data_IF_697366837877
#
_entry.id   IF_697366837877
#
_cell.length_a   1.000
_cell.length_b   1.000
_cell.length_c   1.000
_cell.angle_alpha   90.00
_cell.angle_beta   90.00
_cell.angle_gamma   90.00
#
_symmetry.space_group_name_H-M   'P 1'
#
loop_
_entity.id
_entity.type
_entity.pdbx_description
1 polymer ?
#
# COMPACT_ATOMS: atom_id res chain seq x y z
N UNK A 1 10.66 28.26 19.92
CA UNK A 1 12.13 27.95 19.05
C UNK A 1 12.82 29.94 18.92
N UNK A 2 12.76 30.54 20.07
CA UNK A 2 12.49 31.78 20.21
C UNK A 2 14.12 32.52 20.69
N UNK A 3 15.05 31.63 20.77
CA UNK A 3 16.18 32.05 21.39
C UNK A 3 17.16 32.06 20.51
N UNK A 4 16.79 32.41 18.62
CA UNK A 4 17.90 32.58 17.66
C UNK A 4 18.90 30.99 17.41
N UNK A 5 19.14 30.58 18.65
CA UNK A 5 20.57 29.50 17.92
C UNK A 5 19.97 28.49 17.29
N UNK A 6 20.50 27.67 16.76
CA UNK A 6 20.43 26.74 15.87
C UNK A 6 20.66 24.74 16.49
N UNK A 7 21.11 25.13 17.74
CA UNK A 7 21.42 23.89 18.29
C UNK A 7 19.95 22.69 18.83
N UNK A 8 19.08 23.75 19.69
CA UNK A 8 18.22 23.14 19.80
C UNK A 8 17.03 22.47 18.88
N UNK A 9 16.91 23.29 17.43
CA UNK A 9 16.16 22.62 16.05
C UNK A 9 17.15 21.09 15.63
N UNK A 10 18.58 21.62 15.56
CA UNK A 10 19.34 20.84 14.82
C UNK A 10 18.63 19.34 15.68
N UNK A 11 19.08 19.61 17.03
CA UNK A 11 18.79 18.14 17.87
C UNK A 11 17.63 17.70 17.87
N UNK A 12 16.36 18.82 17.69
CA UNK A 12 15.26 17.78 17.38
C UNK A 12 14.84 17.52 15.96
N UNK A 13 15.22 18.09 14.94
CA UNK A 13 15.17 16.92 13.83
C UNK A 13 15.69 15.81 13.56
N UNK A 14 17.40 16.03 14.54
CA UNK A 14 17.98 14.34 14.23
C UNK A 14 17.77 13.36 15.62
N UNK A 15 16.84 13.87 16.51
CA UNK A 15 16.28 12.76 17.29
C UNK A 15 14.55 12.45 16.42
N UNK A 16 13.77 13.40 15.70
CA UNK A 16 12.98 13.09 15.38
C UNK A 16 12.43 12.99 13.66
N UNK A 17 13.50 12.46 12.65
CA UNK A 17 13.21 12.39 11.13
C UNK A 17 15.05 11.09 11.83
N UNK A 18 14.46 10.02 10.50
CA UNK A 18 15.36 8.98 10.15
C UNK A 18 16.54 9.58 9.53
N UNK A 19 17.37 7.96 8.86
CA UNK A 19 18.29 8.88 7.78
C UNK A 19 17.97 9.12 6.67
N UNK A 20 17.22 8.62 6.05
CA UNK A 20 16.03 9.08 4.68
C UNK A 20 15.42 10.71 5.28
N UNK A 21 15.56 11.33 6.38
CA UNK A 21 14.38 12.80 6.84
C UNK A 21 13.53 12.26 7.34
N UNK A 22 12.93 11.15 7.11
CA UNK A 22 11.46 10.65 7.10
C UNK A 22 11.02 10.71 9.16
N UNK A 23 9.79 11.39 9.38
CA UNK A 23 9.59 11.91 10.43
C UNK A 23 9.10 10.26 10.99
N UNK A 24 9.56 9.91 12.45
CA UNK A 24 9.82 8.54 13.10
C UNK A 24 8.11 8.38 13.58
N UNK A 25 8.31 9.11 14.24
CA UNK A 25 6.70 9.03 15.04
C UNK A 25 5.54 9.62 14.84
N UNK A 26 5.64 10.78 13.81
CA UNK A 26 4.32 11.96 13.53
C UNK A 26 3.78 11.64 12.54
N UNK A 27 2.44 11.43 12.85
CA UNK A 27 1.22 10.79 11.97
C UNK A 27 1.70 11.84 10.83
N UNK A 28 1.30 10.95 9.48
CA UNK A 28 1.61 12.09 8.35
C UNK A 28 0.83 13.34 8.52
N UNK A 29 -0.71 13.31 8.66
CA UNK A 29 -1.32 14.51 8.73
C UNK A 29 -0.58 16.03 9.93
N UNK A 30 -0.11 15.39 10.54
CA UNK A 30 1.25 16.56 10.54
C UNK A 30 2.63 16.97 10.68
N UNK A 31 2.79 15.98 9.44
CA UNK A 31 3.88 16.59 8.91
C UNK A 31 3.87 18.20 8.36
N UNK A 32 2.71 18.75 7.94
CA UNK A 32 2.69 20.34 7.52
C UNK A 32 2.66 21.20 8.46
N UNK A 33 2.00 21.30 9.27
CA UNK A 33 2.68 22.18 10.65
C UNK A 33 4.20 22.48 10.85
N UNK A 34 4.30 21.37 11.21
CA UNK A 34 6.39 21.42 11.23
C UNK A 34 6.65 21.98 10.41
N UNK A 35 6.47 21.25 8.97
CA UNK A 35 7.45 21.63 7.58
C UNK A 35 7.12 23.54 7.59
N UNK A 36 6.04 23.87 7.91
CA UNK A 36 5.52 25.13 8.11
C UNK A 36 6.42 26.24 8.87
N UNK A 37 6.34 25.62 10.34
CA UNK A 37 7.05 26.26 11.27
C UNK A 37 8.43 26.24 10.89
N UNK A 38 9.21 24.82 10.52
CA UNK A 38 10.55 25.33 10.09
C UNK A 38 11.01 25.97 8.64
N UNK A 39 9.44 26.37 7.92
CA UNK A 39 10.01 27.46 7.28
C UNK A 39 10.12 28.99 7.65
N UNK A 40 9.31 28.95 8.26
CA UNK A 40 9.65 30.52 9.21
C UNK A 40 10.71 30.55 10.12
N UNK A 41 11.21 29.31 10.54
CA UNK A 41 12.50 29.36 11.71
C UNK A 41 13.74 30.05 10.77
N UNK A 42 13.72 29.26 9.01
CA UNK A 42 15.06 29.61 8.22
C UNK A 42 14.59 30.63 8.21
N UNK A 43 13.35 31.36 7.39
CA UNK A 43 13.47 32.96 7.16
C UNK A 43 13.59 34.15 8.50
N UNK A 44 13.68 33.55 9.37
CA UNK A 44 14.32 34.35 10.40
C UNK A 44 15.83 34.23 11.00
N UNK A 45 15.88 33.35 9.90
CA UNK A 45 17.99 33.26 10.19
C UNK A 45 18.41 33.20 8.58
N UNK A 46 18.06 34.18 8.08
CA UNK A 46 18.77 34.51 6.80
C UNK A 46 20.52 33.92 6.70
N UNK A 47 20.95 34.53 8.54
CA UNK A 47 22.20 33.85 8.33
C UNK A 47 22.59 32.99 9.43
N UNK A 48 23.22 32.01 9.56
CA UNK A 48 23.29 30.75 10.71
C UNK A 48 22.77 29.76 10.38
N UNK A 49 22.07 29.38 9.57
CA UNK A 49 21.08 28.16 9.04
C UNK A 49 21.91 27.19 8.35
N UNK A 50 22.34 26.13 9.22
CA UNK A 50 22.61 24.68 9.55
C UNK A 50 22.22 24.07 7.91
N UNK A 51 23.75 23.87 6.98
CA UNK A 51 23.07 23.48 5.76
C UNK A 51 22.52 21.86 5.98
N UNK A 52 23.15 21.09 7.21
CA UNK A 52 22.77 20.04 7.59
C UNK A 52 21.31 20.11 7.67
N UNK A 53 20.55 20.79 8.60
CA UNK A 53 18.83 21.08 8.11
C UNK A 53 18.44 20.65 7.40
N UNK A 54 19.11 21.72 5.74
CA UNK A 54 18.62 21.56 4.43
C UNK A 54 18.40 20.05 3.89
N UNK A 55 19.56 19.43 4.19
CA UNK A 55 19.41 17.76 3.79
C UNK A 55 18.18 16.40 4.68
N UNK A 56 18.50 17.19 5.64
CA UNK A 56 17.34 16.82 6.48
C UNK A 56 16.00 16.77 5.84
N UNK A 57 15.73 17.97 5.98
CA UNK A 57 14.40 18.35 5.39
C UNK A 57 14.00 18.06 4.27
N UNK A 58 14.91 17.86 3.53
CA UNK A 58 15.02 17.66 1.68
C UNK A 58 14.54 16.03 1.80
N UNK A 59 14.48 15.43 2.59
CA UNK A 59 14.34 13.88 2.97
C UNK A 59 13.07 13.96 3.23
N UNK A 60 12.51 15.24 4.49
CA UNK A 60 11.65 14.99 4.85
C UNK A 60 10.54 15.56 3.64
N UNK A 61 10.72 16.41 3.11
CA UNK A 61 9.60 17.69 1.93
C UNK A 61 9.14 16.14 0.55
N UNK A 62 10.39 15.09 0.48
CA UNK A 62 10.80 14.07 -0.58
C UNK A 62 8.92 13.39 0.31
N UNK A 63 9.66 12.77 1.77
CA UNK A 63 8.44 12.04 1.99
C UNK A 63 7.11 13.04 2.10
N UNK A 64 6.46 13.79 2.60
CA UNK A 64 5.78 14.69 2.57
C UNK A 64 5.03 15.23 0.79
N UNK A 65 5.87 15.10 -0.25
CA UNK A 65 5.21 14.89 -1.54
C UNK A 65 5.06 13.77 -2.24
N UNK A 66 5.30 12.25 -1.39
CA UNK A 66 5.44 11.35 -1.68
C UNK A 66 3.55 11.00 -1.08
N UNK A 67 3.73 11.61 0.01
CA UNK A 67 2.48 10.97 0.98
C UNK A 67 1.75 12.17 0.78
N UNK A 68 1.14 12.89 -0.10
CA UNK A 68 0.36 13.76 -0.64
C UNK A 68 -0.35 12.83 -1.73
N UNK A 69 -1.66 13.32 -1.76
CA UNK A 69 -2.72 13.24 -2.63
C UNK A 69 -2.66 14.15 -4.15
N UNK A 70 -2.76 14.14 -5.11
CA UNK A 70 -2.71 14.90 -6.30
C UNK A 70 -3.58 16.33 -5.73
N UNK A 71 -4.43 16.47 -5.03
CA UNK A 71 -4.56 17.55 -4.80
C UNK A 71 -4.50 18.15 -3.76
N UNK A 72 -3.36 18.15 -3.19
CA UNK A 72 -1.98 18.78 -1.73
C UNK A 72 -3.07 17.81 -0.67
N UNK A 73 -3.84 17.63 -0.85
CA UNK A 73 -4.12 16.87 1.27
C UNK A 73 -3.27 15.89 1.41
N UNK A 74 -2.77 15.35 2.33
CA UNK A 74 -1.93 14.02 2.65
C UNK A 74 -3.27 13.25 2.80
N UNK A 75 -2.33 11.92 2.85
CA UNK A 75 -3.22 10.58 2.53
C UNK A 75 -3.23 10.57 4.20
N UNK A 76 -4.83 9.32 4.31
CA UNK A 76 -5.48 9.26 5.45
C UNK A 76 -6.17 10.34 6.47
N UNK A 77 -5.99 11.51 5.48
CA UNK A 77 -6.65 12.77 6.06
C UNK A 77 -8.17 12.65 4.98
N UNK A 78 -9.04 13.82 5.36
CA UNK A 78 -10.05 14.16 4.26
C UNK A 78 -9.73 14.74 3.57
N UNK A 79 -10.36 14.27 2.01
CA UNK A 79 -9.91 14.68 0.83
C UNK A 79 -10.38 16.39 0.67
N UNK A 80 -9.03 17.24 0.08
CA UNK A 80 -10.01 18.50 0.16
C UNK A 80 -8.49 19.29 -0.86
N UNK A 81 -9.03 20.20 -1.67
CA UNK A 81 -7.55 20.66 -2.50
C UNK A 81 -7.13 21.88 -1.18
N UNK A 82 -5.76 21.65 -1.06
CA UNK A 82 -4.76 21.87 -0.41
C UNK A 82 -4.16 23.07 -0.55
N UNK A 83 -4.27 24.36 -1.56
CA UNK A 83 -3.12 24.77 -2.09
C UNK A 83 -2.06 25.51 -1.07
N UNK A 84 -1.88 25.71 0.27
CA UNK A 84 -1.36 25.84 1.31
C UNK A 84 -0.09 25.05 0.95
N UNK A 85 -0.68 23.94 1.00
CA UNK A 85 0.91 22.66 0.85
C UNK A 85 1.68 22.58 -0.53
N UNK A 86 0.62 22.66 -1.10
CA UNK A 86 1.39 23.22 -2.54
C UNK A 86 2.42 24.44 -2.75
N UNK A 87 1.95 25.20 -2.11
CA UNK A 87 2.75 26.67 -1.92
C UNK A 87 3.68 26.35 -1.06
N UNK A 88 3.82 25.68 0.20
CA UNK A 88 4.52 25.13 1.30
C UNK A 88 5.97 24.34 0.48
N UNK A 89 5.77 23.15 -0.19
CA UNK A 89 6.02 22.06 -0.88
C UNK A 89 7.37 22.95 -1.99
N UNK A 90 6.54 24.18 -2.82
CA UNK A 90 7.25 24.77 -3.47
C UNK A 90 8.15 26.20 -2.98
N UNK A 91 7.62 26.84 -2.09
CA UNK A 91 8.50 27.61 -0.98
C UNK A 91 9.82 26.48 -0.72
N UNK A 92 10.09 25.20 0.01
CA UNK A 92 10.97 24.45 0.25
C UNK A 92 11.90 24.41 -1.07
N UNK A 93 11.20 23.70 -2.87
CA UNK A 93 11.93 23.29 -3.25
C UNK A 93 12.86 24.80 -4.03
N UNK A 94 12.68 25.67 -3.55
CA UNK A 94 13.29 27.36 -4.18
C UNK A 94 14.19 27.08 -3.44
N UNK A 95 14.55 26.67 -1.80
CA UNK A 95 15.70 27.10 -1.38
C UNK A 95 16.51 25.70 -1.10
N UNK A 96 16.23 24.22 -1.40
CA UNK A 96 16.16 23.24 -0.84
C UNK A 96 17.53 22.99 -2.39
N UNK A 97 18.80 21.82 -1.91
CA UNK A 97 19.63 21.74 -3.45
C UNK A 97 19.18 20.83 -4.31
N UNK A 98 18.64 20.30 -3.99
CA UNK A 98 17.93 19.33 -5.26
C UNK A 98 16.86 20.23 -6.16
N UNK A 99 17.44 20.13 -7.38
CA UNK A 99 16.83 21.05 -8.67
C UNK A 99 15.00 19.91 -9.24
N UNK A 100 15.28 18.15 -9.09
CA UNK A 100 14.26 17.48 -9.16
C UNK A 100 13.06 17.70 -8.91
N UNK A 101 13.09 18.24 -7.62
CA UNK A 101 12.26 18.41 -6.34
C UNK A 101 10.99 19.64 -6.95
N UNK A 102 11.60 20.81 -7.31
CA UNK A 102 10.59 21.52 -8.33
C UNK A 102 10.15 21.18 -9.05
N UNK A 103 11.09 20.42 -10.47
CA UNK A 103 10.09 20.03 -11.45
C UNK A 103 8.77 19.01 -11.04
N UNK A 104 8.84 18.04 -10.20
CA UNK A 104 7.54 17.39 -9.75
C UNK A 104 6.89 18.06 -8.70
N UNK A 105 7.15 18.73 -8.32
CA UNK A 105 6.07 19.58 -7.41
C UNK A 105 5.54 20.26 -8.51
N UNK A 106 5.68 21.01 -10.25
CA UNK A 106 5.01 21.54 -10.98
C UNK A 106 4.52 20.64 -11.51
N UNK A 107 4.83 19.21 -11.71
CA UNK A 107 3.87 18.29 -12.52
C UNK A 107 2.72 17.95 -11.59
N UNK A 108 3.23 17.47 -10.59
CA UNK A 108 2.30 17.26 -9.48
C UNK A 108 1.08 17.92 -9.03
N UNK A 109 1.29 19.34 -8.98
CA UNK A 109 0.05 20.77 -8.70
C UNK A 109 0.09 21.66 -9.75
N UNK A 110 -0.27 21.30 -10.93
CA UNK A 110 -0.39 22.21 -11.92
C UNK A 110 -1.14 23.52 -11.65
N UNK A 111 -2.58 23.29 -11.01
CA UNK A 111 -3.52 24.07 -11.26
C UNK A 111 -3.00 25.19 -9.57
N UNK A 112 -1.77 24.81 -8.67
CA UNK A 112 -1.63 25.83 -7.94
C UNK A 112 -0.46 26.51 -8.04
N UNK A 113 0.24 26.33 -9.63
CA UNK A 113 1.77 26.68 -9.59
C UNK A 113 1.54 26.95 -11.17
N UNK A 114 2.17 28.57 -11.36
CA UNK A 114 2.23 28.68 -12.81
C UNK A 114 3.39 28.34 -13.41
N UNK A 115 3.07 27.96 -14.97
CA UNK A 115 4.90 27.32 -15.43
C UNK A 115 5.90 28.52 -15.42
N UNK A 116 6.87 28.32 -14.95
CA UNK A 116 8.19 29.50 -15.36
C UNK A 116 9.03 28.88 -16.69
N UNK A 117 8.88 29.56 -17.77
CA UNK A 117 9.69 29.11 -18.86
C UNK A 117 10.97 29.02 -18.57
N UNK A 118 11.86 27.86 -19.07
CA UNK A 118 13.40 27.74 -19.07
C UNK A 118 13.82 26.62 -17.95
N UNK A 119 13.27 25.84 -17.12
CA UNK A 119 13.53 24.73 -16.29
C UNK A 119 13.85 23.25 -17.38
N UNK A 120 15.58 23.42 -16.76
CA UNK A 120 15.77 22.07 -17.58
C UNK A 120 15.06 20.90 -16.82
N UNK A 121 14.49 19.90 -17.75
CA UNK A 121 14.26 18.98 -17.05
C UNK A 121 15.05 17.52 -16.47
N UNK A 122 14.67 17.70 -14.99
CA UNK A 122 15.47 16.71 -13.72
C UNK A 122 14.61 15.38 -14.08
N UNK A 123 15.14 13.98 -13.83
CA UNK A 123 14.30 13.25 -13.38
C UNK A 123 13.23 12.97 -12.12
N UNK A 124 12.24 12.95 -12.12
CA UNK A 124 11.29 13.21 -11.05
C UNK A 124 12.01 12.14 -9.51
N UNK A 125 12.18 11.90 -8.45
CA UNK A 125 12.22 11.26 -7.35
C UNK A 125 11.24 9.96 -7.57
N UNK A 126 12.15 9.01 -7.06
CA UNK A 126 11.10 7.94 -7.28
C UNK A 126 9.84 7.95 -6.90
N UNK A 127 8.20 8.05 -7.31
CA UNK A 127 7.00 7.87 -6.44
C UNK A 127 6.90 6.81 -5.12
N UNK A 128 7.70 5.54 -5.17
CA UNK A 128 7.69 5.03 -4.21
C UNK A 128 8.71 4.96 -3.11
N UNK A 129 8.07 4.13 -1.95
CA UNK A 129 9.49 4.60 -1.07
C UNK A 129 8.45 3.77 0.34
N UNK A 130 9.58 3.17 0.79
CA UNK A 130 9.09 2.50 2.22
C UNK A 130 10.50 2.58 3.16
N UNK A 131 9.76 3.14 4.28
CA UNK A 131 10.80 3.08 5.45
C UNK A 131 11.66 1.70 5.68
N UNK A 132 12.88 1.41 5.96
CA UNK A 132 13.77 0.23 6.37
C UNK A 132 13.60 -0.42 7.48
N UNK A 133 13.23 0.53 8.37
CA UNK A 133 13.05 0.24 9.95
C UNK A 133 11.51 0.13 10.52
N UNK A 134 10.94 1.13 9.85
CA UNK A 134 9.24 1.11 10.28
C UNK A 134 8.51 0.85 9.38
N UNK A 135 7.20 0.14 9.40
CA UNK A 135 6.11 -0.03 8.23
C UNK A 135 5.54 1.20 8.10
N UNK A 136 6.09 2.36 6.78
CA UNK A 136 5.66 3.71 6.63
C UNK A 136 6.14 3.23 5.04
N UNK A 137 5.14 3.15 4.28
CA UNK A 137 5.30 2.96 2.59
C UNK A 137 4.68 3.47 1.85
N UNK A 138 4.64 4.14 0.59
CA UNK A 138 3.88 4.29 -0.13
C UNK A 138 4.33 3.60 -1.77
N UNK A 139 3.53 2.60 -2.36
CA UNK A 139 3.25 1.93 -3.19
C UNK A 139 2.55 2.80 -4.20
N UNK A 140 3.23 3.34 -5.65
CA UNK A 140 2.87 4.09 -6.78
C UNK A 140 4.17 4.12 -7.45
N UNK A 141 3.47 4.25 -9.06
CA UNK A 141 4.13 3.62 -10.15
C UNK A 141 4.50 4.91 -10.55
N UNK A 142 3.80 6.43 -10.50
CA UNK A 142 4.50 7.68 -10.91
C UNK A 142 3.73 8.78 -10.75
N UNK A 143 4.25 9.98 -11.20
CA UNK A 143 3.44 11.45 -10.30
C UNK A 143 2.41 11.52 -11.12
N UNK A 144 1.23 10.70 -11.41
CA UNK A 144 0.12 11.25 -12.23
C UNK A 144 -1.13 11.59 -11.63
N UNK A 145 -1.82 13.03 -11.87
CA UNK A 145 -2.84 13.36 -11.24
C UNK A 145 -4.00 12.10 -11.01
N UNK A 146 -4.07 11.29 -11.60
CA UNK A 146 -4.99 10.24 -11.53
C UNK A 146 -4.57 8.75 -11.34
N UNK A 147 -3.01 8.69 -10.70
CA UNK A 147 -2.02 7.35 -10.13
C UNK A 147 -2.64 7.19 -9.06
N UNK A 148 -2.32 5.77 -9.53
CA UNK A 148 -2.99 4.23 -8.41
C UNK A 148 -1.54 4.48 -7.01
N UNK A 149 -2.17 4.19 -5.91
CA UNK A 149 -1.28 4.05 -4.45
C UNK A 149 -2.05 3.21 -3.69
N UNK A 150 -1.21 2.71 -3.13
CA UNK A 150 -1.44 2.08 -1.68
C UNK A 150 -0.51 2.66 -0.55
N UNK A 151 -1.19 3.57 0.42
CA UNK A 151 -0.41 3.85 1.39
C UNK A 151 -0.31 3.79 2.44
N UNK A 152 0.18 3.02 3.61
CA UNK A 152 0.66 2.33 4.86
C UNK A 152 1.09 2.93 5.87
N UNK A 153 0.69 3.12 6.79
CA UNK A 153 1.55 3.26 8.09
C UNK A 153 1.04 2.98 9.49
N UNK A 154 1.63 2.02 9.97
CA UNK A 154 1.99 0.96 11.29
C UNK A 154 3.18 1.23 12.08
N UNK A 155 3.37 2.53 12.05
CA UNK A 155 4.49 3.34 13.02
C UNK A 155 4.47 2.69 14.34
N UNK A 156 3.03 3.14 14.63
CA UNK A 156 2.60 3.58 15.99
C UNK A 156 2.33 1.64 16.94
N UNK A 157 3.17 1.79 17.99
CA UNK A 157 3.35 0.70 18.77
C UNK A 157 1.48 0.37 19.15
N UNK A 158 1.00 -0.86 19.18
CA UNK A 158 -0.40 -0.66 19.83
C UNK A 158 -1.78 -0.66 18.61
N UNK A 159 -1.45 -0.22 18.08
CA UNK A 159 -2.42 0.87 16.64
C UNK A 159 -2.62 -0.34 16.01
N UNK A 160 -3.99 0.03 15.08
CA UNK A 160 -4.23 -0.83 14.24
C UNK A 160 -2.97 -0.11 13.02
N UNK A 161 -3.32 -0.64 11.87
CA UNK A 161 -2.68 -0.21 10.37
C UNK A 161 -3.66 1.18 9.83
N UNK A 162 -2.50 2.47 9.80
CA UNK A 162 -3.57 2.69 8.16
C UNK A 162 -3.34 2.66 6.98
N UNK A 163 -4.34 2.36 6.35
CA UNK A 163 -4.24 2.13 4.85
C UNK A 163 -5.06 2.88 4.05
N UNK A 164 -4.41 3.22 2.88
CA UNK A 164 -5.32 3.80 1.87
C UNK A 164 -5.12 3.28 0.35
N UNK A 165 -6.23 2.79 -0.18
CA UNK A 165 -6.09 2.28 -2.00
C UNK A 165 -6.44 3.39 -2.43
N UNK A 166 -5.96 3.99 -3.48
CA UNK A 166 -6.69 5.15 -4.56
C UNK A 166 -6.27 4.36 -5.78
N UNK A 167 -7.01 4.76 -6.71
CA UNK A 167 -6.87 4.12 -8.10
C UNK A 167 -8.25 5.02 -9.15
N UNK A 168 -7.40 5.31 -9.84
CA UNK A 168 -8.46 6.63 -10.87
C UNK A 168 -8.92 8.05 -10.40
N UNK A 169 -8.13 8.19 -9.15
CA UNK A 169 -8.46 9.44 -8.68
C UNK A 169 -9.62 9.26 -7.17
N UNK A 170 -9.88 7.83 -7.36
CA UNK A 170 -11.34 7.48 -6.09
C UNK A 170 -10.21 6.42 -5.07
N UNK A 171 -10.37 6.70 -3.86
CA UNK A 171 -10.16 6.01 -2.23
C UNK A 171 -10.96 5.16 -2.35
N UNK A 172 -10.86 3.94 -2.97
CA UNK A 172 -11.63 3.17 -2.57
C UNK A 172 -11.52 2.25 -1.10
N UNK A 173 -10.09 2.55 -0.58
CA UNK A 173 -10.13 1.85 0.94
C UNK A 173 -9.67 2.43 1.68
N UNK A 174 -9.49 2.03 3.10
CA UNK A 174 -9.36 2.88 4.20
C UNK A 174 -10.21 3.79 4.88
N UNK A 175 -9.78 4.57 6.21
CA UNK A 175 -8.91 4.54 6.59
C UNK A 175 -8.00 3.67 7.44
N UNK A 176 -8.44 2.73 7.79
CA UNK A 176 -8.00 1.36 8.82
C UNK A 176 -8.15 -0.10 8.04
N UNK A 177 -7.07 -0.32 8.65
CA UNK A 177 -6.71 -2.01 8.26
C UNK A 177 -6.48 -2.68 9.43
N UNK A 178 -7.37 -3.74 10.07
CA UNK A 178 -7.00 -4.63 11.23
C UNK A 178 -7.29 -5.88 11.21
N UNK A 179 -6.80 -6.50 12.33
CA UNK A 179 -7.18 -7.97 12.17
C UNK A 179 -8.39 -9.05 12.35
N UNK A 180 -9.69 -7.78 12.20
CA UNK A 180 -10.77 -8.06 12.16
C UNK A 180 -11.86 -8.92 12.94
N UNK A 181 -10.63 -9.42 14.46
CA UNK A 181 -11.17 -9.92 15.54
C UNK A 181 -10.74 -9.40 16.88
N UNK A 182 -11.43 -7.83 16.75
CA UNK A 182 -10.59 -6.34 17.53
C UNK A 182 -9.77 -6.98 18.59
N UNK A 183 -8.53 -7.37 18.09
CA UNK A 183 -7.19 -7.63 18.01
C UNK A 183 -6.36 -6.57 17.99
N UNK A 184 -5.73 -5.59 19.19
CA UNK A 184 -5.02 -4.99 18.80
C UNK A 184 -3.40 -5.78 18.55
N UNK A 185 -2.79 -4.45 17.83
CA UNK A 185 -1.12 -5.44 17.65
C UNK A 185 -0.36 -5.51 19.24
N UNK A 186 0.21 -6.24 19.69
CA UNK A 186 1.17 -6.48 20.84
C UNK A 186 2.74 -5.70 20.31
N UNK A 187 3.08 -4.47 20.78
CA UNK A 187 4.13 -4.05 20.31
C UNK A 187 4.53 -3.47 19.05
N UNK A 188 5.71 -2.83 18.57
CA UNK A 188 5.90 -2.57 17.27
C UNK A 188 6.11 -3.43 16.07
N UNK A 189 5.05 -2.91 14.82
CA UNK A 189 5.28 -4.16 13.68
C UNK A 189 6.45 -3.49 13.36
N UNK A 190 7.19 -4.52 12.42
CA UNK A 190 8.68 -4.52 11.90
C UNK A 190 8.64 -4.76 10.16
N UNK A 191 8.97 -3.81 9.79
CA UNK A 191 9.12 -4.35 8.27
C UNK A 191 10.13 -5.61 7.91
N UNK A 192 9.28 -6.98 7.44
CA UNK A 192 10.18 -8.00 6.87
C UNK A 192 10.48 -7.38 5.30
N UNK A 193 10.20 -7.23 4.49
CA UNK A 193 9.84 -7.05 2.57
C UNK A 193 10.09 -5.10 2.06
N UNK A 194 10.82 -5.22 1.41
CA UNK A 194 10.15 -4.37 0.75
C UNK A 194 10.77 -4.33 -0.64
N UNK A 195 10.39 -4.15 -2.02
CA UNK A 195 10.77 -3.94 -3.62
C UNK A 195 9.57 -2.97 -4.17
N UNK A 196 10.25 -2.25 -4.97
CA UNK A 196 9.79 -1.53 -6.32
C UNK A 196 10.62 -1.58 -7.41
N UNK A 197 9.81 -2.65 -8.50
CA UNK A 197 10.27 -2.97 -9.70
C UNK A 197 8.97 -2.06 -11.01
N UNK A 198 9.71 -2.42 -11.76
CA UNK A 198 8.98 -1.85 -13.02
C UNK A 198 7.52 -1.92 -13.14
N UNK A 199 7.44 -3.47 -12.81
CA UNK A 199 5.99 -4.40 -12.98
C UNK A 199 5.26 -4.12 -11.70
N UNK A 200 5.71 -3.98 -10.19
CA UNK A 200 5.15 -4.12 -8.91
C UNK A 200 6.04 -3.22 -7.77
N UNK A 201 5.30 -3.04 -7.07
CA UNK A 201 5.58 -2.27 -5.66
C UNK A 201 5.28 -3.68 -4.76
N UNK A 202 5.89 -3.70 -3.95
CA UNK A 202 5.36 -4.67 -2.76
C UNK A 202 6.12 -3.89 -1.16
N UNK A 203 5.31 -4.17 -0.47
CA UNK A 203 5.84 -4.08 1.04
C UNK A 203 5.56 -5.26 2.24
N UNK A 204 5.81 -5.65 2.76
CA UNK A 204 5.60 -6.42 4.02
C UNK A 204 6.27 -6.05 5.48
N UNK A 205 5.16 -6.53 6.36
CA UNK A 205 5.46 -6.24 7.66
C UNK A 205 5.13 -7.38 8.60
N UNK A 206 5.71 -7.56 9.98
CA UNK A 206 4.85 -8.42 10.70
C UNK A 206 4.94 -8.35 12.28
N UNK A 207 3.72 -8.58 12.89
CA UNK A 207 3.63 -8.28 14.19
C UNK A 207 2.95 -8.87 14.88
N UNK A 208 2.82 -8.92 16.35
CA UNK A 208 2.13 -9.49 16.76
C UNK A 208 0.67 -9.55 17.57
N UNK A 209 -0.21 -10.45 17.96
CA UNK A 209 -1.62 -10.35 18.25
C UNK A 209 -1.58 -10.82 19.73
N UNK A 210 -2.65 -11.12 20.74
CA UNK A 210 -2.69 -11.92 21.70
C UNK A 210 -3.28 -13.20 20.91
N UNK A 211 -3.70 -13.05 19.71
CA UNK A 211 -4.08 -14.85 18.86
C UNK A 211 -2.67 -15.21 18.28
N UNK A 212 -1.35 -14.78 17.94
CA UNK A 212 -0.45 -15.14 17.50
C UNK A 212 0.32 -14.09 16.08
N UNK A 213 0.86 -14.46 15.22
CA UNK A 213 1.46 -13.67 14.36
C UNK A 213 0.78 -13.26 13.38
N UNK A 214 0.87 -11.94 12.52
CA UNK A 214 0.28 -11.61 11.61
C UNK A 214 1.54 -10.81 10.68
N UNK A 215 1.79 -11.42 9.85
CA UNK A 215 2.63 -10.89 8.37
C UNK A 215 1.46 -10.29 7.02
N UNK A 216 1.91 -8.88 7.00
CA UNK A 216 0.81 -7.85 6.17
C UNK A 216 1.57 -8.30 4.55
N UNK A 217 0.92 -7.92 3.82
CA UNK A 217 1.68 -8.02 2.20
C UNK A 217 0.62 -6.83 1.72
N UNK A 218 1.27 -5.57 1.44
CA UNK A 218 0.91 -4.74 0.21
C UNK A 218 1.48 -4.62 -0.68
N UNK A 219 0.79 -5.18 -2.26
CA UNK A 219 1.12 -5.22 -3.20
C UNK A 219 -0.02 -4.54 -4.29
N UNK A 220 0.97 -3.37 -5.08
CA UNK A 220 0.52 -3.00 -6.42
C UNK A 220 1.12 -3.08 -7.49
N UNK A 221 0.18 -3.56 -8.70
CA UNK A 221 0.58 -3.93 -9.89
C UNK A 221 0.88 -2.95 -10.31
N UNK A 222 2.05 -2.19 -10.77
CA UNK A 222 1.84 -0.47 -11.85
C UNK A 222 1.42 -1.09 -13.44
N UNK A 223 0.76 0.45 -13.71
CA UNK A 223 -0.54 -0.01 -14.62
C UNK A 223 -1.44 -1.13 -14.85
N UNK A 224 -1.47 -1.91 -13.98
CA UNK A 224 -2.36 -2.80 -14.00
C UNK A 224 -3.67 -2.29 -13.49
N UNK A 225 -3.63 -1.58 -12.41
CA UNK A 225 -5.08 -1.00 -11.78
C UNK A 225 -5.04 -2.02 -11.26
N UNK A 226 -4.42 -3.37 -9.84
CA UNK A 226 -4.82 -3.93 -9.14
C UNK A 226 -4.05 -3.81 -8.26
N UNK A 227 -4.33 -3.67 -6.78
CA UNK A 227 -3.73 -4.07 -5.39
C UNK A 227 -4.18 -5.06 -4.78
N UNK A 228 -3.27 -6.02 -4.30
CA UNK A 228 -3.54 -7.29 -3.40
C UNK A 228 -3.10 -6.81 -1.66
N UNK A 229 -4.21 -6.36 -1.13
CA UNK A 229 -3.73 -6.52 0.00
C UNK A 229 -4.29 -7.77 0.94
N UNK A 230 -3.08 -8.45 1.77
CA UNK A 230 -3.01 -10.12 2.95
C UNK A 230 -3.03 -9.92 3.85
N UNK A 231 -3.39 -10.63 4.96
CA UNK A 231 -2.76 -11.03 5.96
C UNK A 231 -2.86 -12.54 6.05
N UNK A 232 -1.42 -13.04 6.35
CA UNK A 232 -0.63 -14.18 6.51
C UNK A 232 -0.73 -14.34 7.93
N UNK A 233 -1.86 -14.99 8.70
CA UNK A 233 -2.19 -15.45 10.35
C UNK A 233 -1.47 -16.73 10.31
N UNK A 234 -0.84 -16.61 11.38
CA UNK A 234 -0.15 -17.81 12.14
C UNK A 234 -1.23 -17.99 14.12
N UNK A 235 -1.71 -18.92 14.17
CA UNK A 235 -2.58 -18.68 15.22
C UNK A 235 -3.06 -19.92 15.51
N UNK A 236 -2.82 -20.69 17.28
CA UNK A 236 -3.59 -21.76 17.47
C UNK A 236 -5.48 -21.59 17.36
N UNK A 237 -6.01 -20.20 17.13
CA UNK A 237 -7.16 -20.23 17.00
C UNK A 237 -8.10 -21.02 16.37
N UNK A 238 -9.33 -21.11 15.76
CA UNK A 238 -9.77 -21.58 14.62
C UNK A 238 -10.24 -20.80 13.48
N UNK A 239 -10.34 -19.51 14.19
CA UNK A 239 -10.74 -18.26 12.40
C UNK A 239 -9.92 -17.41 12.60
N UNK A 240 -9.26 -16.59 10.96
CA UNK A 240 -8.83 -15.14 11.57
C UNK A 240 -9.82 -14.93 10.52
N UNK A 241 -9.40 -13.54 10.63
CA UNK A 241 -10.11 -12.60 9.96
C UNK A 241 -8.98 -10.91 9.29
N UNK A 242 -9.43 -10.43 8.36
CA UNK A 242 -9.39 -9.40 8.09
C UNK A 242 -10.51 -8.55 8.14
N UNK A 243 -10.06 -7.05 8.42
CA UNK A 243 -11.07 -6.05 7.97
C UNK A 243 -10.47 -4.42 7.50
N UNK A 244 -11.23 -4.30 6.45
CA UNK A 244 -10.51 -3.02 5.89
C UNK A 244 -11.93 -1.75 5.91
N UNK A 245 -11.49 -1.08 6.26
CA UNK A 245 -12.52 0.52 6.07
C UNK A 245 -13.09 0.63 4.43
N UNK A 246 -13.91 1.68 4.01
CA UNK A 246 -14.19 1.56 3.07
C UNK A 246 -14.98 3.45 3.51
N UNK A 247 -14.53 4.17 2.57
CA UNK A 247 -14.84 5.13 2.75
C UNK A 247 -16.36 5.43 2.52
N UNK A 248 -17.23 6.25 3.19
CA UNK A 248 -18.88 6.64 3.15
C UNK A 248 -19.25 7.19 2.06
N UNK A 249 -18.60 7.26 1.22
CA UNK A 249 -18.70 7.96 -0.01
C UNK A 249 -18.97 7.32 -0.92
N UNK A 250 -18.09 5.26 -0.57
CA UNK A 250 -18.42 4.26 -1.51
C UNK A 250 -19.50 3.48 -1.12
N UNK A 251 -20.26 3.54 -1.88
CA UNK A 251 -20.99 2.42 -1.98
C UNK A 251 -20.84 0.90 -2.25
N UNK A 252 -20.87 -0.12 -1.55
CA UNK A 252 -20.67 -1.73 -1.46
C UNK A 252 -21.92 -2.14 -1.86
N UNK A 253 -21.72 -3.12 -3.19
CA UNK A 253 -22.77 -3.98 -3.69
C UNK A 253 -22.40 -5.63 -3.70
N UNK A 254 -23.11 -6.40 -3.46
CA UNK A 254 -22.53 -7.76 -3.46
C UNK A 254 -22.57 -7.95 -5.33
N UNK A 255 -21.30 -8.80 -5.68
CA UNK A 255 -21.61 -9.20 -7.01
C UNK A 255 -22.16 -10.19 -7.19
N UNK A 256 -23.53 -10.75 -8.26
CA UNK A 256 -24.48 -11.42 -8.51
C UNK A 256 -23.12 -12.95 -8.94
N UNK A 257 -23.97 -14.22 -8.50
CA UNK A 257 -22.84 -15.47 -8.78
C UNK A 257 -21.41 -15.69 -8.27
N UNK A 258 -20.78 -14.44 -7.81
CA UNK A 258 -19.61 -14.61 -7.05
C UNK A 258 -19.86 -14.55 -5.39
N UNK A 259 -18.31 -14.52 -4.65
CA UNK A 259 -18.37 -13.70 -3.47
C UNK A 259 -17.35 -12.36 -3.27
N UNK A 260 -17.34 -11.43 -4.74
CA UNK A 260 -17.11 -10.71 -5.01
C UNK A 260 -18.02 -9.30 -4.81
N UNK A 261 -17.17 -8.38 -4.15
CA UNK A 261 -17.57 -7.43 -3.66
C UNK A 261 -17.56 -5.88 -4.66
N UNK A 262 -18.72 -5.14 -5.49
CA UNK A 262 -18.44 -3.93 -5.94
C UNK A 262 -18.28 -2.95 -5.51
N UNK A 263 -17.38 -2.02 -5.63
CA UNK A 263 -17.34 -0.85 -4.88
C UNK A 263 -17.70 0.50 -5.85
N UNK A 264 -18.19 1.11 -5.70
CA UNK A 264 -18.86 2.03 -6.50
C UNK A 264 -18.64 3.64 -5.95
N UNK A 265 -18.15 4.28 -6.96
CA UNK A 265 -18.27 5.83 -6.11
C UNK A 265 -18.41 6.88 -7.44
N UNK A 266 -20.24 7.25 -7.08
CA UNK A 266 -21.05 7.74 -8.13
C UNK A 266 -21.56 6.73 -9.32
N UNK A 267 -21.44 7.67 -10.96
CA UNK A 267 -22.44 6.57 -11.73
C UNK A 267 -21.57 5.65 -12.45
N UNK A 268 -19.83 6.47 -12.51
CA UNK A 268 -19.21 5.59 -13.66
C UNK A 268 -18.01 5.48 -13.14
N UNK A 269 -17.21 5.41 -11.90
CA UNK A 269 -16.25 4.47 -11.09
C UNK A 269 -16.78 3.54 -10.52
N UNK A 270 -15.98 2.27 -10.45
CA UNK A 270 -16.27 1.46 -9.48
C UNK A 270 -15.23 0.57 -9.35
N UNK A 271 -14.73 -0.58 -8.62
CA UNK A 271 -13.84 -1.23 -8.25
C UNK A 271 -14.57 -2.63 -8.07
N UNK A 272 -13.68 -3.55 -7.79
CA UNK A 272 -14.19 -5.24 -7.47
C UNK A 272 -13.37 -5.36 -6.47
N UNK A 273 -13.43 -6.13 -5.41
CA UNK A 273 -12.99 -7.07 -4.23
C UNK A 273 -13.09 -8.31 -4.50
N UNK A 274 -12.19 -9.26 -4.58
CA UNK A 274 -11.99 -10.51 -4.49
C UNK A 274 -11.68 -11.23 -3.29
N UNK A 275 -12.17 -12.40 -3.00
CA UNK A 275 -11.43 -12.83 -1.60
C UNK A 275 -11.31 -14.09 -2.22
N UNK A 276 -9.62 -13.94 -2.65
CA UNK A 276 -8.73 -15.14 -3.62
C UNK A 276 -8.72 -16.44 -2.49
N UNK A 277 -8.77 -16.45 -1.59
CA UNK A 277 -8.60 -17.93 -0.64
C UNK A 277 -9.83 -18.53 -0.49
N UNK A 278 -11.17 -17.64 -0.84
CA UNK A 278 -12.71 -18.33 -1.16
C UNK A 278 -13.28 -18.77 -2.42
N UNK A 279 -13.74 -19.74 -2.58
CA UNK A 279 -14.33 -20.19 -3.61
C UNK A 279 -15.23 -19.29 -3.97
N UNK A 280 -14.89 -18.65 -6.00
CA UNK A 280 -15.43 -17.77 -6.25
C UNK A 280 -17.28 -18.04 -6.35
N UNK A 281 -17.75 -18.91 -6.28
CA UNK A 281 -19.00 -19.36 -6.85
C UNK A 281 -19.57 -19.19 -5.12
N UNK A 282 -20.48 -18.70 -4.92
CA UNK A 282 -21.50 -18.51 -3.18
C UNK A 282 -22.03 -19.27 -2.75
N UNK A 283 -21.72 -20.61 -3.05
CA UNK A 283 -22.32 -21.52 -2.66
C UNK A 283 -22.39 -21.85 -0.92
N UNK A 284 -22.88 -22.62 0.17
CA UNK A 284 -22.84 -22.50 1.66
C UNK A 284 -20.90 -23.15 1.74
N UNK A 285 -20.04 -22.72 2.36
CA UNK A 285 -19.12 -23.31 2.77
C UNK A 285 -18.46 -23.04 3.94
N UNK A 286 -17.74 -23.88 4.58
CA UNK A 286 -17.41 -23.69 5.92
C UNK A 286 -15.38 -22.66 5.93
N UNK A 287 -15.49 -22.51 4.67
CA UNK A 287 -14.06 -22.27 4.85
C UNK A 287 -13.88 -20.71 5.26
N UNK A 288 -15.09 -19.98 4.94
CA UNK A 288 -15.14 -18.81 5.12
C UNK A 288 -15.94 -17.77 4.44
N UNK A 289 -16.06 -16.32 4.53
CA UNK A 289 -17.05 -15.39 4.05
C UNK A 289 -16.42 -13.86 3.75
N UNK A 290 -16.80 -13.24 2.76
CA UNK A 290 -16.21 -11.92 2.71
C UNK A 290 -17.61 -11.14 2.82
N UNK A 291 -17.79 -10.51 4.02
CA UNK A 291 -19.10 -9.77 4.20
C UNK A 291 -18.94 -7.97 4.71
N UNK A 292 -19.63 -7.40 4.00
CA UNK A 292 -19.63 -6.01 4.37
C UNK A 292 -20.65 -5.71 4.91
N UNK A 293 -20.11 -4.57 6.23
CA UNK A 293 -20.92 -3.76 7.00
C UNK A 293 -20.58 -1.83 6.59
N UNK A 294 -21.92 -1.25 6.97
CA UNK A 294 -21.97 0.22 6.13
C UNK A 294 -20.51 0.60 5.93
N UNK A 295 -19.58 0.03 6.82
CA UNK A 295 -17.92 1.44 6.14
C UNK A 295 -16.68 -0.03 6.39
N UNK A 296 -17.20 -1.39 6.18
CA UNK A 296 -16.02 -1.86 6.15
C UNK A 296 -16.46 -3.36 5.68
N UNK A 297 -15.13 -3.80 4.79
CA UNK A 297 -15.42 -5.35 4.65
C UNK A 297 -14.00 -6.36 5.49
N UNK A 298 -15.06 -7.31 5.90
CA UNK A 298 -14.54 -8.22 6.41
C UNK A 298 -14.31 -9.30 5.86
N UNK A 299 -12.98 -10.01 6.09
CA UNK A 299 -13.02 -11.55 5.29
C UNK A 299 -12.10 -12.47 6.63
N UNK A 300 -13.45 -13.37 6.43
CA UNK A 300 -13.22 -14.44 7.81
C UNK A 300 -12.67 -15.93 7.05
N UNK A 301 -11.70 -16.50 7.43
CA UNK A 301 -11.50 -17.84 6.91
C UNK A 301 -11.11 -19.22 8.44
N UNK A 302 -11.57 -19.95 8.02
CA UNK A 302 -11.18 -20.53 8.89
C UNK A 302 -9.82 -21.41 9.08
N UNK A 303 -9.25 -21.56 9.73
CA UNK A 303 -7.48 -21.85 10.07
C UNK A 303 -7.39 -23.22 10.15
N UNK A 304 -6.56 -23.73 9.13
CA UNK A 304 -6.11 -25.33 9.32
C UNK A 304 -4.77 -25.49 9.45
N UNK A 305 -4.28 -25.95 10.55
CA UNK A 305 -2.76 -25.89 10.83
C UNK A 305 -2.33 -25.33 11.59
N UNK A 306 -3.19 -24.21 11.64
CA UNK A 306 -3.19 -22.75 12.78
C UNK A 306 -2.06 -21.77 11.57
N UNK A 307 -2.59 -22.15 10.16
CA UNK A 307 -1.52 -20.97 9.53
C UNK A 307 -3.12 -20.94 8.30
N UNK A 308 -3.25 -19.28 7.93
CA UNK A 308 -3.82 -19.15 6.92
C UNK A 308 -3.23 -17.73 5.94
N UNK A 309 -3.98 -17.97 4.62
CA UNK A 309 -3.93 -16.35 3.78
C UNK A 309 -5.49 -16.15 3.79
N UNK A 310 -5.32 -14.62 4.01
CA UNK A 310 -6.49 -14.19 3.46
C UNK A 310 -6.45 -12.49 2.42
N UNK A 311 -6.01 -13.28 1.52
CA UNK A 311 -5.81 -11.88 -0.16
C UNK A 311 -6.99 -11.43 -0.11
N UNK A 312 -7.25 -10.31 -0.48
CA UNK A 312 -8.43 -9.55 -0.82
C UNK A 312 -7.74 -8.53 -2.04
N UNK A 313 -7.68 -9.24 -3.38
CA UNK A 313 -8.00 -8.70 -4.17
C UNK A 313 -8.60 -6.92 -4.82
N UNK A 314 -8.11 -6.25 -5.23
CA UNK A 314 -8.69 -4.60 -5.30
C UNK A 314 -8.82 -4.46 -7.40
N UNK A 315 -9.69 -4.59 -8.24
CA UNK A 315 -9.47 -3.92 -9.53
C UNK A 315 -10.26 -2.95 -9.87
N UNK A 316 -9.90 -1.80 -10.10
CA UNK A 316 -10.72 -0.45 -10.73
C UNK A 316 -10.28 -0.45 -12.12
N UNK A 317 -9.94 -1.10 -12.54
CA UNK A 317 -9.81 -1.04 -14.25
C UNK A 317 -11.28 -1.19 -14.69
N UNK A 318 -11.62 -0.08 -15.52
CA UNK A 318 -13.18 -0.52 -16.34
C UNK A 318 -13.29 -1.47 -17.68
N UNK A 319 -12.10 -1.99 -18.07
CA UNK A 319 -11.89 -2.99 -19.25
C UNK A 319 -12.63 -4.32 -18.18
N UNK A 320 -12.03 -4.11 -17.14
CA UNK A 320 -12.29 -5.05 -16.48
C UNK A 320 -13.98 -5.52 -16.08
N UNK A 321 -14.66 -4.63 -15.60
CA UNK A 321 -15.66 -4.39 -14.99
C UNK A 321 -16.65 -4.95 -16.30
N UNK A 322 -16.46 -5.07 -17.51
CA UNK A 322 -17.58 -5.11 -18.45
C UNK A 322 -17.46 -6.94 -18.32
N UNK A 323 -16.12 -7.38 -18.54
CA UNK A 323 -15.93 -9.25 -17.85
C UNK A 323 -16.25 -9.62 -16.89
N UNK A 324 -16.67 -10.88 -17.14
CA UNK A 324 -16.63 -12.11 -16.08
C UNK A 324 -15.36 -12.02 -15.27
N UNK A 325 -15.51 -12.06 -14.02
CA UNK A 325 -14.36 -12.53 -13.45
C UNK A 325 -14.39 -14.10 -12.76
N UNK A 326 -13.53 -14.56 -12.91
CA UNK A 326 -13.42 -15.99 -12.64
C UNK A 326 -12.05 -16.31 -11.30
N UNK A 327 -12.23 -16.73 -10.17
CA UNK A 327 -10.96 -16.99 -9.76
C UNK A 327 -11.04 -18.92 -9.27
N UNK A 328 -10.15 -19.67 -9.13
CA UNK A 328 -9.72 -20.98 -8.61
C UNK A 328 -8.49 -20.91 -7.63
N UNK A 329 -8.83 -21.83 -6.59
CA UNK A 329 -7.97 -21.99 -5.25
C UNK A 329 -6.97 -23.21 -6.36
N UNK A 330 -5.76 -23.59 -6.46
CA UNK A 330 -4.99 -24.52 -7.09
C UNK A 330 -4.58 -25.47 -6.42
N UNK A 331 -4.75 -27.02 -6.61
CA UNK A 331 -3.63 -27.54 -5.78
C UNK A 331 -2.18 -27.49 -6.05
N UNK A 332 -1.57 -27.22 -4.69
CA UNK A 332 -0.28 -26.95 -5.00
C UNK A 332 0.38 -28.49 -4.09
N UNK A 333 1.34 -28.64 -5.04
CA UNK A 333 2.10 -29.98 -4.78
C UNK A 333 3.78 -29.82 -4.34
N UNK A 334 3.98 -30.61 -3.71
CA UNK A 334 5.66 -30.57 -3.15
C UNK A 334 5.56 -32.23 -2.47
N UNK A 335 6.77 -32.33 -3.61
CA UNK A 335 7.32 -33.95 -3.66
C UNK A 335 6.31 -35.01 -4.18
N UNK A 336 5.49 -34.19 -4.96
CA UNK A 336 4.59 -35.43 -5.32
C UNK A 336 3.44 -35.62 -4.68
N UNK A 337 3.00 -35.02 -3.67
CA UNK A 337 2.01 -34.45 -2.17
C UNK A 337 1.21 -33.83 -2.75
N UNK A 338 0.13 -33.45 -2.42
CA UNK A 338 -0.51 -32.36 -1.85
C UNK A 338 -0.48 -31.53 -0.19
N UNK A 339 0.07 -29.99 -1.13
CA UNK A 339 0.38 -29.31 -0.21
C UNK A 339 -0.71 -28.98 0.81
N UNK A 340 -1.42 -29.00 1.93
CA UNK A 340 -1.96 -28.28 2.60
C UNK A 340 -2.45 -27.15 2.81
N UNK A 341 -3.45 -26.19 2.73
CA UNK A 341 -3.72 -24.50 2.48
C UNK A 341 -3.12 -23.70 3.81
N UNK A 342 -2.50 -24.76 4.97
CA UNK A 342 -1.86 -23.68 5.90
C UNK A 342 -0.43 -24.21 5.64
N UNK A 343 0.34 -24.69 4.39
CA UNK A 343 1.91 -24.39 4.22
C UNK A 343 2.01 -23.75 3.07
N UNK A 344 1.43 -23.93 2.06
CA UNK A 344 1.03 -23.30 0.56
C UNK A 344 -0.22 -22.81 -0.04
N UNK A 345 -0.40 -21.99 -0.52
CA UNK A 345 -1.60 -21.66 -1.47
C UNK A 345 -1.69 -20.72 -3.07
N UNK A 346 -2.09 -21.30 -3.42
CA UNK A 346 -2.26 -20.95 -5.14
C UNK A 346 -3.65 -20.37 -5.53
N UNK A 347 -3.49 -19.23 -6.22
CA UNK A 347 -4.60 -18.97 -7.02
C UNK A 347 -4.84 -18.93 -8.40
N UNK A 348 -5.78 -18.80 -9.06
CA UNK A 348 -5.74 -18.32 -10.47
C UNK A 348 -7.29 -17.89 -10.48
N UNK A 349 -6.73 -16.56 -10.86
CA UNK A 349 -7.94 -15.21 -11.13
C UNK A 349 -7.91 -14.84 -12.56
N UNK A 350 -9.08 -14.72 -12.97
CA UNK A 350 -9.04 -14.33 -14.80
C UNK A 350 -10.48 -13.06 -14.75
N UNK A 351 -10.07 -12.09 -15.88
CA UNK A 351 -11.41 -11.46 -16.63
C UNK A 351 -11.64 -11.76 -17.96
N UNK A 352 -12.65 -12.42 -18.48
CA UNK A 352 -12.34 -13.22 -19.59
C UNK A 352 -11.65 -13.74 -20.14
N UNK A 353 -11.09 -14.43 -20.96
CA UNK A 353 -10.18 -15.31 -21.99
C UNK A 353 -8.41 -14.45 -21.63
N UNK A 354 -8.64 -13.09 -21.45
CA UNK A 354 -7.44 -12.58 -22.16
C UNK A 354 -6.37 -12.30 -20.84
N UNK A 355 -7.27 -11.59 -20.29
CA UNK A 355 -6.71 -11.58 -18.82
C UNK A 355 -6.22 -12.26 -17.25
N UNK A 356 -5.64 -13.14 -17.11
CA UNK A 356 -5.26 -13.84 -16.25
C UNK A 356 -4.12 -13.53 -15.10
N UNK A 357 -4.38 -14.04 -13.91
CA UNK A 357 -2.82 -13.80 -13.51
C UNK A 357 -2.92 -15.08 -12.21
N UNK A 358 -1.67 -15.63 -12.24
CA UNK A 358 -1.47 -16.62 -11.09
C UNK A 358 -0.87 -16.13 -9.69
N UNK A 359 -1.33 -16.22 -8.33
CA UNK A 359 -0.97 -15.86 -6.93
C UNK A 359 -0.65 -16.97 -6.38
N UNK A 360 0.67 -17.15 -5.49
CA UNK A 360 1.04 -18.34 -4.75
C UNK A 360 2.11 -17.45 -3.87
N UNK A 361 1.63 -18.24 -2.42
CA UNK A 361 1.96 -17.74 -1.05
C UNK A 361 2.53 -19.09 -0.62
N UNK A 362 3.85 -19.11 -0.28
CA UNK A 362 4.28 -20.28 1.47
C UNK A 362 3.44 -19.70 2.54
N UNK A 363 3.77 -20.31 3.33
CA UNK A 363 3.18 -20.15 4.23
C UNK A 363 4.09 -20.96 5.70
N UNK A 364 4.50 -21.93 5.31
CA UNK A 364 5.19 -22.79 5.77
C UNK A 364 7.14 -22.54 5.12
N UNK A 365 7.85 -22.93 5.67
CA UNK A 365 9.02 -22.63 5.13
C UNK A 365 8.77 -22.93 3.43
N UNK A 366 9.74 -21.99 2.66
CA UNK A 366 9.53 -22.29 1.18
C UNK A 366 10.77 -23.40 0.53
N UNK A 367 10.07 -24.12 -0.10
CA UNK A 367 10.33 -25.68 -0.51
C UNK A 367 9.87 -25.39 -2.32
N UNK A 368 10.33 -26.67 -2.89
CA UNK A 368 10.12 -26.70 -4.37
C UNK A 368 8.72 -26.79 -4.32
N UNK A 369 7.92 -26.33 -5.11
CA UNK A 369 6.60 -26.21 -4.80
C UNK A 369 5.88 -26.33 -6.86
N UNK A 370 4.91 -27.19 -7.19
CA UNK A 370 4.63 -26.95 -8.24
C UNK A 370 2.73 -26.76 -7.67
N UNK A 371 2.41 -25.80 -9.36
CA UNK A 371 0.85 -25.70 -9.83
C UNK A 371 0.64 -25.46 -11.00
N UNK A 372 -0.48 -25.88 -11.76
CA UNK A 372 -0.43 -25.83 -12.96
C UNK A 372 0.92 -26.11 -13.88
N UNK A 373 1.56 -26.77 -13.63
CA UNK A 373 2.61 -27.43 -14.25
C UNK A 373 3.66 -26.28 -14.16
N UNK A 374 3.71 -25.51 -13.48
CA UNK A 374 4.78 -24.49 -13.40
C UNK A 374 4.97 -24.80 -11.92
N UNK A 375 6.60 -24.75 -11.90
CA UNK A 375 8.02 -24.83 -10.61
C UNK A 375 8.10 -23.74 -10.03
N UNK A 376 8.34 -23.76 -8.67
CA UNK A 376 8.85 -22.73 -8.19
C UNK A 376 9.56 -22.76 -6.72
N UNK A 377 10.69 -22.11 -6.28
CA UNK A 377 10.94 -21.93 -4.93
C UNK A 377 10.96 -20.92 -4.24
N UNK A 378 9.90 -19.87 -4.92
CA UNK A 378 9.74 -18.29 -4.47
C UNK A 378 8.71 -18.66 -2.99
N UNK A 379 8.87 -17.71 -2.16
CA UNK A 379 7.86 -17.62 -0.82
C UNK A 379 6.52 -17.14 -1.51
N UNK A 380 6.39 -15.93 -2.53
CA UNK A 380 5.36 -15.19 -3.02
C UNK A 380 5.55 -14.94 -4.18
N UNK A 381 4.78 -15.55 -5.31
CA UNK A 381 4.95 -14.95 -6.90
C UNK A 381 3.66 -14.75 -7.53
N UNK A 382 3.64 -13.46 -8.03
CA UNK A 382 2.29 -13.01 -8.80
C UNK A 382 2.89 -13.24 -10.39
N UNK A 383 2.05 -13.87 -11.43
CA UNK A 383 2.39 -13.85 -12.67
C UNK A 383 1.39 -14.28 -13.74
N UNK A 384 1.70 -13.38 -14.96
CA UNK A 384 0.69 -13.32 -15.61
C UNK A 384 0.80 -14.34 -16.62
N UNK A 385 0.38 -15.20 -17.49
CA UNK A 385 0.79 -15.85 -18.56
C UNK A 385 0.86 -15.66 -20.02
N UNK A 386 1.90 -15.73 -20.52
CA UNK A 386 2.16 -15.89 -22.22
C UNK A 386 1.39 -16.37 -22.98
N UNK A 387 1.15 -15.84 -24.42
CA UNK A 387 0.59 -16.77 -24.92
C UNK A 387 1.22 -17.83 -25.46
N UNK A 388 2.06 -18.74 -24.86
CA UNK A 388 2.42 -19.55 -24.94
C UNK A 388 1.81 -20.98 -23.79
N UNK A 389 1.16 -19.98 -22.67
CA UNK A 389 0.73 -20.81 -21.68
C UNK A 389 2.01 -20.21 -20.24
N UNK A 390 3.04 -19.91 -20.58
CA UNK A 390 4.09 -19.79 -19.12
C UNK A 390 3.60 -19.09 -18.77
N UNK A 391 3.84 -19.03 -17.15
CA UNK A 391 4.06 -18.35 -16.23
C UNK A 391 5.35 -17.13 -16.52
N UNK A 392 4.60 -16.02 -16.64
CA UNK A 392 5.70 -14.89 -16.99
C UNK A 392 5.41 -14.10 -15.78
N UNK A 393 6.92 -13.59 -14.45
CA UNK A 393 6.57 -13.19 -13.38
C UNK A 393 6.09 -11.77 -13.28
N UNK A 394 5.64 -10.98 -12.68
CA UNK A 394 5.55 -9.79 -12.70
C UNK A 394 6.13 -9.36 -11.23
N UNK A 395 6.12 -10.55 -10.23
CA UNK A 395 6.72 -10.20 -8.87
C UNK A 395 7.26 -11.48 -8.69
N UNK A 396 8.05 -11.88 -7.94
CA UNK A 396 8.54 -13.05 -7.42
C UNK A 396 9.91 -13.05 -5.95
N UNK A 397 9.54 -13.34 -5.09
CA UNK A 397 10.19 -13.17 -4.13
C UNK A 397 11.00 -14.58 -3.45
N UNK A 398 12.22 -14.82 -3.13
CA UNK A 398 12.66 -16.49 -2.90
C UNK A 398 13.23 -16.60 -1.68
N UNK A 399 13.27 -15.89 -0.86
CA UNK A 399 13.37 -16.10 0.84
C UNK A 399 12.46 -16.26 1.84
#
# INVERSE_FOLDING_TARGET
MDRGEPGPCLRWVERGLDAEGVPKRLKVGAWWPCLDMLAEARRRRPTGWPAALDRRIEGWVRAALRFSRPDGSAVFEPTGASPERANLLAHWAGVLPDPGLATVIRWWFPAALRPRRGVEPAPPPLPAMASRDRPLAMLRPDWTPNGDFVAIDQRDPGAGCRVEVTGLGVRWLGPAWGAGLDEAPMGPARPTFWTSSPRADCAEWSFRTPSGRITRTALLLRGRGLALLADQVASPGPVAAVRLEVPPTIQMVPQPDTRAWALRAGRNRSARVLPLALPAAPYPTERGALEATDHALRLRQRLEGGRCWLPLLLSWRGERHRKAVRWRILTVSEQSRICPPSEAVAVWVAWGMEESLVIYRSLARPALRSFLGYQTKARFLVGGFTSAGNVAPLLQIEE
#
